data_IF_861768589448
#
_entry.id   IF_861768589448
#
_cell.length_a   1.000
_cell.length_b   1.000
_cell.length_c   1.000
_cell.angle_alpha   90.00
_cell.angle_beta   90.00
_cell.angle_gamma   90.00
#
_symmetry.space_group_name_H-M   'P 1'
#
loop_
_entity.id
_entity.type
_entity.pdbx_description
1 polymer ?
#
# COMPACT_ATOMS: atom_id res chain seq x y z
N UNK A 1 -37.51 14.86 45.88
CA UNK A 1 -37.67 13.00 44.84
C UNK A 1 -37.84 13.24 43.58
N UNK A 2 -36.99 13.23 42.23
CA UNK A 2 -35.74 12.67 42.48
C UNK A 2 -35.22 13.94 41.13
N UNK A 3 -34.39 13.74 40.91
CA UNK A 3 -33.01 14.73 40.25
C UNK A 3 -32.86 13.55 39.21
N UNK A 4 -32.94 12.83 38.36
CA UNK A 4 -32.86 12.00 37.19
C UNK A 4 -31.14 12.39 36.20
N UNK A 5 -29.72 12.74 36.69
CA UNK A 5 -29.10 12.34 36.40
C UNK A 5 -28.93 11.25 35.27
N UNK A 6 -28.74 11.50 34.01
CA UNK A 6 -28.70 10.31 33.48
C UNK A 6 -26.81 10.94 33.16
N UNK A 7 -26.65 9.75 33.63
CA UNK A 7 -25.01 9.20 33.29
C UNK A 7 -25.08 9.34 31.85
N UNK A 8 -24.74 9.94 30.95
CA UNK A 8 -24.09 10.09 29.69
C UNK A 8 -22.40 9.68 29.76
N UNK A 9 -23.16 7.70 29.72
CA UNK A 9 -21.64 7.08 29.23
C UNK A 9 -20.34 7.76 28.21
N UNK A 10 -19.80 8.41 28.43
CA UNK A 10 -18.21 8.98 27.88
C UNK A 10 -18.10 7.47 27.45
N UNK A 11 -18.32 6.67 26.12
CA UNK A 11 -17.65 5.98 25.45
C UNK A 11 -16.22 6.61 25.18
N UNK A 12 -15.22 6.56 25.70
CA UNK A 12 -13.86 7.06 25.35
C UNK A 12 -13.61 5.98 24.99
N UNK A 13 -13.26 5.88 23.46
CA UNK A 13 -12.54 5.00 22.82
C UNK A 13 -11.07 4.54 23.20
N UNK A 14 -10.51 3.77 24.07
CA UNK A 14 -9.80 3.77 24.74
C UNK A 14 -8.62 2.51 23.88
N UNK A 15 -8.69 2.23 22.90
CA UNK A 15 -8.42 0.54 22.14
C UNK A 15 -6.85 1.69 21.20
N UNK A 16 -6.87 2.94 20.84
CA UNK A 16 -5.79 3.57 20.13
C UNK A 16 -5.01 3.90 20.66
N UNK A 17 -4.70 3.84 21.94
CA UNK A 17 -3.50 5.06 22.40
C UNK A 17 -1.77 3.99 22.70
N UNK A 18 -2.19 2.58 22.34
CA UNK A 18 -1.03 2.11 22.60
C UNK A 18 -0.34 1.41 20.90
N UNK A 19 -0.85 1.21 19.95
CA UNK A 19 -0.59 1.13 18.57
C UNK A 19 -0.11 2.59 17.99
N UNK A 20 -1.02 4.02 18.54
CA UNK A 20 -0.49 5.39 18.30
C UNK A 20 1.38 5.59 18.57
N UNK A 21 1.26 5.37 19.53
CA UNK A 21 2.25 5.75 20.68
C UNK A 21 3.73 4.79 19.58
N UNK A 22 3.05 3.58 19.33
CA UNK A 22 4.23 2.57 18.88
C UNK A 22 4.71 3.31 17.35
N UNK A 23 3.12 3.04 16.41
CA UNK A 23 3.82 3.78 15.20
C UNK A 23 5.19 5.06 15.59
N UNK A 24 4.46 6.20 16.02
CA UNK A 24 5.29 7.31 16.46
C UNK A 24 6.90 6.58 16.86
N UNK A 25 7.11 5.60 17.68
CA UNK A 25 7.89 5.57 17.86
C UNK A 25 8.65 4.64 16.44
N UNK A 26 8.42 3.95 16.30
CA UNK A 26 8.73 3.41 15.04
C UNK A 26 9.45 4.15 13.95
N UNK A 27 8.69 5.52 13.91
CA UNK A 27 8.75 6.52 12.78
C UNK A 27 9.51 7.68 13.08
N UNK A 28 9.45 7.34 14.86
CA UNK A 28 10.98 8.52 15.06
C UNK A 28 11.93 8.75 14.56
N UNK A 29 12.49 7.91 13.68
CA UNK A 29 13.88 8.34 12.86
C UNK A 29 13.78 8.50 11.57
N UNK A 30 12.59 9.04 11.20
CA UNK A 30 11.93 9.24 9.43
C UNK A 30 12.05 10.64 9.48
N UNK A 31 12.93 11.21 8.90
CA UNK A 31 13.67 12.86 8.53
C UNK A 31 13.19 12.89 7.32
N UNK A 32 12.69 13.81 7.05
CA UNK A 32 11.77 14.75 5.50
C UNK A 32 12.99 15.57 5.24
N UNK A 33 13.50 15.65 3.30
CA UNK A 33 14.33 16.74 2.71
C UNK A 33 13.06 17.61 1.71
N UNK A 34 12.86 18.40 1.87
CA UNK A 34 12.69 19.67 0.86
C UNK A 34 13.73 20.31 -0.31
N UNK A 35 14.67 19.93 -0.64
CA UNK A 35 15.52 20.12 -1.11
C UNK A 35 14.89 20.68 -2.88
N UNK A 36 14.17 20.48 -3.29
CA UNK A 36 13.72 20.48 -5.11
C UNK A 36 12.29 20.68 -5.29
N UNK A 37 11.74 19.49 -4.86
CA UNK A 37 9.83 19.08 -4.86
C UNK A 37 9.56 18.65 -3.86
N UNK A 38 7.82 19.00 -3.09
CA UNK A 38 8.06 19.07 -2.01
C UNK A 38 7.08 17.48 -1.69
N UNK A 39 7.13 16.98 -1.34
CA UNK A 39 6.41 15.08 -1.11
C UNK A 39 5.08 15.46 -1.44
N UNK A 40 4.21 16.21 -1.57
CA UNK A 40 3.22 16.56 -2.00
C UNK A 40 2.55 16.74 -3.41
N UNK A 41 3.83 17.64 -3.95
CA UNK A 41 3.76 17.73 -5.27
C UNK A 41 4.27 16.71 -6.09
N UNK A 42 5.42 15.91 -5.69
CA UNK A 42 5.64 14.37 -6.18
C UNK A 42 4.41 13.37 -5.79
N UNK A 43 3.64 13.56 -5.00
CA UNK A 43 2.78 12.34 -4.63
C UNK A 43 1.49 12.76 -6.19
N UNK A 44 1.02 14.10 -5.51
CA UNK A 44 -0.12 14.57 -6.77
C UNK A 44 0.50 14.22 -8.19
N UNK A 45 1.36 14.32 -8.85
CA UNK A 45 1.95 13.76 -9.71
C UNK A 45 2.02 12.45 -10.36
N UNK A 46 1.78 11.16 -9.34
CA UNK A 46 1.40 9.94 -9.70
C UNK A 46 0.08 9.98 -10.22
N UNK A 47 -0.04 8.89 -11.36
CA UNK A 47 -1.36 8.70 -12.16
C UNK A 47 -1.97 7.80 -11.86
N UNK A 48 -3.45 7.60 -12.37
CA UNK A 48 -4.27 6.69 -11.60
C UNK A 48 -3.82 5.57 -11.78
N UNK A 49 -3.62 4.71 -10.74
CA UNK A 49 -2.91 3.59 -10.13
C UNK A 49 -3.75 2.36 -10.73
N UNK A 50 -5.00 2.63 -10.74
CA UNK A 50 -6.37 1.43 -10.63
C UNK A 50 -6.19 1.14 -12.31
N UNK A 51 -6.36 2.27 -12.79
CA UNK A 51 -6.36 1.77 -14.66
C UNK A 51 -4.98 0.92 -14.71
N UNK A 52 -3.56 1.29 -13.97
CA UNK A 52 -2.37 0.91 -14.91
C UNK A 52 -2.43 -0.84 -13.88
N UNK A 53 -2.81 -1.03 -12.72
CA UNK A 53 -2.87 -2.49 -12.09
C UNK A 53 -3.99 -2.88 -13.02
N UNK A 54 -5.11 -2.78 -13.27
CA UNK A 54 -5.73 -3.51 -14.31
C UNK A 54 -5.47 -3.54 -15.38
N UNK A 55 -4.63 -2.83 -16.04
CA UNK A 55 -4.08 -2.95 -17.38
C UNK A 55 -3.02 -4.19 -16.73
N UNK A 56 -1.88 -4.67 -16.12
CA UNK A 56 -1.08 -5.62 -15.61
C UNK A 56 -2.33 -6.66 -15.23
N UNK A 57 -3.16 -6.73 -14.46
CA UNK A 57 -3.77 -8.09 -14.44
C UNK A 57 -4.38 -8.23 -15.69
N UNK A 58 -4.95 -7.63 -16.65
CA UNK A 58 -5.15 -8.21 -18.13
C UNK A 58 -4.17 -8.99 -18.98
N UNK A 59 -3.02 -8.98 -18.61
CA UNK A 59 -1.71 -9.48 -18.95
C UNK A 59 -2.29 -11.03 -18.80
N UNK A 60 -2.48 -11.81 -17.51
CA UNK A 60 -3.38 -13.26 -17.53
C UNK A 60 -4.17 -13.19 -18.41
N UNK A 61 -4.23 -14.81 -18.94
CA UNK A 61 -4.98 -15.14 -19.66
C UNK A 61 -6.28 -15.73 -18.08
N UNK A 62 -5.95 -16.47 -17.73
CA UNK A 62 -6.50 -17.25 -16.05
C UNK A 62 -6.14 -16.46 -15.06
N UNK A 63 -7.10 -16.59 -13.86
CA UNK A 63 -7.11 -16.38 -12.71
C UNK A 63 -6.30 -17.58 -11.91
N UNK A 64 -5.24 -17.10 -11.63
CA UNK A 64 -4.37 -18.01 -10.30
C UNK A 64 -4.28 -17.72 -9.02
N UNK A 65 -4.71 -18.05 -8.23
CA UNK A 65 -5.03 -17.61 -6.31
C UNK A 65 -3.16 -18.41 -6.27
N UNK A 66 -2.68 -19.00 -6.51
CA UNK A 66 -1.30 -19.33 -6.36
C UNK A 66 -0.29 -17.89 -6.30
N UNK A 67 -0.73 -17.09 -6.67
CA UNK A 67 0.39 -16.09 -6.77
C UNK A 67 0.41 -15.19 -6.11
N UNK A 68 -0.93 -14.93 -5.28
CA UNK A 68 -1.14 -14.17 -4.44
C UNK A 68 -0.28 -14.14 -2.47
N UNK A 69 -0.53 -13.39 -2.06
CA UNK A 69 -0.20 -13.60 -0.69
C UNK A 69 -1.21 -14.34 0.20
N UNK A 70 -0.76 -14.93 1.15
CA UNK A 70 -2.05 -15.75 2.07
C UNK A 70 -2.70 -14.73 2.81
N UNK A 71 -3.94 -14.49 2.64
CA UNK A 71 -4.68 -13.76 3.29
C UNK A 71 -4.63 -13.57 4.53
N UNK A 72 -4.28 -15.29 5.17
CA UNK A 72 -4.45 -15.45 6.36
C UNK A 72 -3.56 -14.78 7.31
N UNK A 73 -2.61 -14.04 6.42
CA UNK A 73 -0.92 -13.66 7.01
C UNK A 73 -1.27 -12.27 7.28
N UNK A 74 -1.86 -11.75 6.97
CA UNK A 74 -2.42 -10.06 7.83
C UNK A 74 -2.03 -9.94 9.27
N UNK A 75 -2.75 -11.13 9.99
CA UNK A 75 -1.62 -10.93 11.63
C UNK A 75 -0.46 -10.97 11.68
N UNK A 76 0.28 -11.52 11.28
CA UNK A 76 1.37 -11.90 11.53
C UNK A 76 2.27 -10.96 11.34
N UNK A 77 1.89 -9.54 10.44
CA UNK A 77 3.00 -8.18 10.56
C UNK A 77 2.62 -7.67 11.70
N UNK A 78 4.11 -7.56 11.99
CA UNK A 78 4.07 -6.61 13.95
C UNK A 78 5.07 -5.37 13.79
N UNK A 79 6.12 -5.01 12.54
CA UNK A 79 6.29 -3.74 12.35
C UNK A 79 5.31 -2.82 11.65
N UNK A 80 4.92 -1.53 12.29
CA UNK A 80 4.36 -0.25 11.60
C UNK A 80 4.93 -0.22 10.13
N UNK A 81 6.41 -0.45 10.29
CA UNK A 81 6.71 0.21 8.45
C UNK A 81 6.48 -1.34 7.47
N UNK A 82 6.79 -2.56 8.52
CA UNK A 82 6.38 -3.66 7.53
C UNK A 82 4.63 -3.38 7.04
N UNK A 83 3.84 -3.18 8.10
CA UNK A 83 2.47 -3.13 7.61
C UNK A 83 2.07 -2.43 7.01
N UNK A 84 2.71 -1.39 6.49
CA UNK A 84 2.84 -0.25 5.52
C UNK A 84 2.87 -0.81 4.34
N UNK A 85 4.00 -1.48 3.86
CA UNK A 85 4.43 -1.93 2.54
C UNK A 85 3.28 -2.99 2.96
N UNK A 86 3.35 -3.97 3.87
CA UNK A 86 1.66 -4.91 3.05
C UNK A 86 0.71 -4.40 3.12
N UNK A 87 0.11 -3.42 3.34
CA UNK A 87 -1.12 -2.74 2.80
C UNK A 87 -1.19 -2.82 1.45
N UNK A 88 0.15 -1.60 0.97
CA UNK A 88 0.25 -1.77 -0.52
C UNK A 88 0.24 -3.12 -1.20
N UNK A 89 0.86 -4.46 -0.98
CA UNK A 89 0.84 -5.10 -1.46
C UNK A 89 -0.80 -5.87 -1.57
N UNK A 90 -1.21 -5.80 -0.08
CA UNK A 90 -3.02 -6.41 -0.09
C UNK A 90 -3.62 -5.69 -1.04
N UNK A 91 -2.96 -4.33 -1.43
CA UNK A 91 -4.39 -3.66 -1.85
C UNK A 91 -4.24 -4.20 -3.59
N UNK A 92 -2.98 -4.40 -4.13
CA UNK A 92 -2.80 -5.02 -5.31
C UNK A 92 -3.19 -6.24 -5.03
N UNK A 93 -3.03 -7.57 -4.72
CA UNK A 93 -4.08 -8.72 -4.76
C UNK A 93 -5.71 -8.57 -4.62
N UNK A 94 -5.84 -7.62 -3.61
CA UNK A 94 -7.30 -7.35 -4.04
C UNK A 94 -8.06 -6.79 -5.60
N UNK A 95 -7.02 -5.94 -6.00
CA UNK A 95 -7.07 -5.08 -7.77
C UNK A 95 -7.06 -6.71 -8.42
N UNK A 96 -6.26 -7.51 -8.45
CA UNK A 96 -6.00 -8.84 -9.22
C UNK A 96 -7.76 -9.91 -8.97
N UNK A 97 -7.88 -9.87 -7.67
CA UNK A 97 -8.83 -10.96 -8.06
C UNK A 97 -10.44 -9.94 -7.82
N UNK A 98 -10.03 -9.12 -8.16
CA UNK A 98 -11.28 -8.12 -8.82
C UNK A 98 -11.68 -8.22 -9.83
N UNK A 99 -10.26 -8.01 -10.65
CA UNK A 99 -10.26 -8.25 -12.23
C UNK A 99 -10.97 -9.43 -12.67
N UNK A 100 -10.45 -10.11 -11.89
CA UNK A 100 -11.14 -11.77 -12.27
C UNK A 100 -12.40 -12.01 -11.67
N UNK A 101 -13.15 -11.11 -11.08
CA UNK A 101 -14.71 -11.10 -10.53
C UNK A 101 -14.54 -12.54 -9.16
N UNK A 102 -13.54 -12.79 -8.47
CA UNK A 102 -13.40 -13.49 -7.49
C UNK A 102 -13.90 -12.84 -6.14
N UNK A 103 -15.11 -12.79 -5.92
CA UNK A 103 -15.71 -12.55 -5.10
C UNK A 103 -15.99 -12.92 -3.91
N UNK A 104 -15.47 -14.07 -3.54
CA UNK A 104 -14.70 -14.75 -1.98
C UNK A 104 -13.58 -13.72 -1.24
N UNK A 105 -12.55 -14.50 -2.57
CA UNK A 105 -11.39 -13.51 -2.40
C UNK A 105 -11.65 -11.90 -2.64
N UNK A 106 -12.51 -11.45 -2.65
CA UNK A 106 -12.61 -10.26 -2.22
C UNK A 106 -12.96 -9.74 -0.86
N UNK A 107 -13.49 -10.93 -0.66
CA UNK A 107 -13.93 -10.31 0.50
C UNK A 107 -12.62 -11.27 1.28
N UNK A 108 -12.52 -11.98 1.17
CA UNK A 108 -10.83 -12.64 2.36
C UNK A 108 -9.98 -11.22 2.26
N UNK A 109 -9.75 -10.35 1.20
CA UNK A 109 -8.22 -9.74 1.01
C UNK A 109 -9.27 -8.63 1.71
N UNK A 110 -10.33 -8.16 1.77
CA UNK A 110 -10.53 -6.86 2.59
C UNK A 110 -10.60 -7.15 4.06
N UNK A 111 -11.50 -8.28 4.51
CA UNK A 111 -10.87 -9.04 5.87
C UNK A 111 -9.47 -8.45 6.36
N UNK A 112 -8.34 -9.02 5.28
CA UNK A 112 -7.35 -8.96 5.74
C UNK A 112 -6.42 -7.89 5.64
N UNK A 113 -7.11 -6.64 4.86
CA UNK A 113 -6.63 -5.46 4.91
C UNK A 113 -7.27 -4.46 6.44
N UNK A 114 -8.39 -5.13 6.80
CA UNK A 114 -9.04 -4.62 7.99
C UNK A 114 -7.76 -4.74 8.98
N UNK A 115 -7.32 -5.76 9.17
CA UNK A 115 -6.51 -5.94 10.23
C UNK A 115 -5.47 -5.49 9.94
N UNK A 116 -4.72 -5.44 8.94
CA UNK A 116 -3.35 -4.46 8.93
C UNK A 116 -3.81 -2.88 9.00
N UNK A 117 -4.54 -2.31 8.74
CA UNK A 117 -5.13 -0.93 9.22
C UNK A 117 -5.66 -1.04 10.71
N UNK A 118 -5.98 -1.56 11.29
CA UNK A 118 -6.23 -1.61 12.61
C UNK A 118 -4.85 -1.50 13.50
N UNK A 119 -3.87 -2.46 12.72
CA UNK A 119 -2.56 -2.31 13.42
C UNK A 119 -2.27 -0.48 13.54
N UNK A 120 -2.80 0.11 12.05
CA UNK A 120 -2.01 1.49 11.94
C UNK A 120 -2.88 2.89 12.72
N UNK A 121 -3.27 2.15 13.74
CA UNK A 121 -4.11 3.33 14.96
C UNK A 121 -5.15 3.71 14.17
N UNK A 122 -6.08 3.53 12.87
CA UNK A 122 -6.88 3.64 12.27
C UNK A 122 -8.30 2.43 13.10
N UNK A 123 -9.42 3.63 13.40
CA UNK A 123 -10.60 2.81 14.51
C UNK A 123 -11.05 2.43 13.40
N UNK A 124 -11.49 0.90 13.66
CA UNK A 124 -12.55 -0.09 13.00
C UNK A 124 -13.47 0.49 12.31
N UNK A 125 -14.11 1.62 12.85
CA UNK A 125 -15.58 2.44 12.70
C UNK A 125 -15.38 3.25 11.77
N UNK A 126 -13.62 3.90 11.32
CA UNK A 126 -13.62 4.38 10.07
C UNK A 126 -13.39 3.82 8.82
N UNK A 127 -12.70 2.50 9.44
CA UNK A 127 -12.41 1.40 8.10
C UNK A 127 -13.46 0.52 7.66
N UNK A 128 -14.62 0.36 8.24
CA UNK A 128 -16.15 -0.21 8.06
C UNK A 128 -17.17 0.50 7.24
N UNK A 129 -16.52 2.16 7.19
CA UNK A 129 -17.15 3.17 6.16
C UNK A 129 -16.40 3.19 4.99
N UNK A 130 -14.94 2.73 4.94
CA UNK A 130 -14.22 2.82 3.92
C UNK A 130 -14.29 1.36 3.28
N UNK A 131 -15.00 0.55 3.73
CA UNK A 131 -14.87 -0.63 2.82
C UNK A 131 -16.23 -0.86 1.90
N UNK A 132 -17.77 -0.11 2.44
CA UNK A 132 -18.29 -0.02 0.77
C UNK A 132 -18.22 0.90 0.20
N UNK A 133 -17.15 2.08 0.46
CA UNK A 133 -16.54 2.80 -0.45
C UNK A 133 -15.83 2.68 -1.30
N UNK A 134 -14.57 1.61 -0.63
CA UNK A 134 -13.22 0.82 -1.43
C UNK A 134 -14.39 -0.18 -2.59
N UNK A 135 -15.09 -1.08 -2.33
CA UNK A 135 -15.98 -1.56 -2.98
C UNK A 135 -16.56 -0.84 -4.18
N UNK A 136 -17.24 0.04 -3.75
CA UNK A 136 -18.00 1.17 -4.90
C UNK A 136 -16.93 1.88 -6.04
N UNK A 137 -15.77 1.97 -5.57
CA UNK A 137 -14.67 2.87 -6.09
C UNK A 137 -13.12 2.13 -6.52
N UNK A 138 -13.40 0.66 -6.24
CA UNK A 138 -11.60 -0.10 -6.42
C UNK A 138 -11.59 0.42 -8.29
N UNK A 139 -12.32 0.66 -9.15
CA UNK A 139 -11.82 1.38 -9.88
C UNK A 139 -11.28 3.25 -10.32
N UNK A 140 -11.10 3.70 -9.14
CA UNK A 140 -10.99 5.22 -8.72
C UNK A 140 -9.61 5.65 -7.82
N UNK A 141 -8.90 5.61 -8.33
CA UNK A 141 -7.45 5.88 -7.51
C UNK A 141 -7.58 7.30 -6.70
N UNK A 142 -8.20 8.76 -7.38
CA UNK A 142 -8.90 9.67 -6.18
C UNK A 142 -9.27 9.20 -4.93
N UNK A 143 -9.89 8.15 -5.26
CA UNK A 143 -11.00 7.37 -4.38
C UNK A 143 -9.59 6.45 -3.05
N UNK A 144 -9.39 5.87 -4.42
CA UNK A 144 -7.91 4.96 -3.04
C UNK A 144 -6.82 5.70 -2.28
N UNK A 145 -6.95 6.94 -2.84
CA UNK A 145 -5.63 8.48 -2.36
C UNK A 145 -6.66 8.47 -1.26
N UNK A 146 -7.94 8.95 -1.37
CA UNK A 146 -8.75 9.91 -0.41
C UNK A 146 -9.03 7.81 0.93
N UNK A 147 -9.17 7.11 0.51
CA UNK A 147 -9.03 6.43 1.38
C UNK A 147 -7.75 6.17 1.98
N UNK A 148 -6.23 6.00 1.52
CA UNK A 148 -5.42 6.13 2.11
C UNK A 148 -5.13 7.14 3.11
N UNK A 149 -5.53 8.54 2.35
CA UNK A 149 -5.59 10.21 3.01
C UNK A 149 -6.73 9.71 3.97
N UNK A 150 -8.07 9.16 4.13
CA UNK A 150 -8.82 9.02 4.86
C UNK A 150 -8.51 8.28 6.20
N UNK A 151 -7.63 6.93 5.89
CA UNK A 151 -7.08 6.65 6.51
C UNK A 151 -6.04 7.05 7.81
N UNK A 152 -5.58 7.79 7.03
CA UNK A 152 -4.43 8.61 7.40
C UNK A 152 -5.08 9.92 8.19
N UNK A 153 -5.80 10.33 7.48
CA UNK A 153 -6.83 11.38 8.33
C UNK A 153 -7.66 11.07 9.60
N UNK A 154 -8.09 9.86 9.55
CA UNK A 154 -8.48 9.43 10.80
C UNK A 154 -7.30 9.16 12.38
N UNK A 155 -6.40 8.91 11.70
CA UNK A 155 -5.01 8.68 12.25
C UNK A 155 -4.31 10.23 12.40
N UNK A 156 -4.78 11.34 11.77
CA UNK A 156 -3.68 12.36 11.48
C UNK A 156 -4.05 13.35 12.77
N UNK A 157 -5.02 13.32 13.67
CA UNK A 157 -5.46 14.59 14.63
C UNK A 157 -4.05 14.14 15.56
N UNK A 158 -3.09 13.28 15.66
CA UNK A 158 -2.17 12.73 16.40
C UNK A 158 -0.37 12.15 15.54
N UNK A 159 -0.59 12.30 14.27
CA UNK A 159 1.14 11.82 13.51
C UNK A 159 1.54 13.42 13.17
N UNK A 160 2.58 13.19 12.75
CA UNK A 160 3.51 14.33 12.26
C UNK A 160 3.67 13.97 10.68
N UNK A 161 3.15 14.84 10.28
CA UNK A 161 4.12 14.91 8.77
C UNK A 161 5.28 13.94 8.00
N UNK A 162 5.89 13.65 8.86
CA UNK A 162 7.44 13.01 7.99
C UNK A 162 6.63 11.81 8.50
N UNK A 163 6.19 11.65 9.58
CA UNK A 163 5.34 9.91 9.73
C UNK A 163 4.25 9.58 9.06
N UNK A 164 4.03 10.38 8.33
CA UNK A 164 2.64 10.16 7.25
C UNK A 164 3.18 9.68 5.77
N UNK A 165 4.20 11.05 5.77
CA UNK A 165 4.84 10.68 4.57
C UNK A 165 6.04 9.14 4.27
N UNK A 166 6.39 9.07 5.31
CA UNK A 166 6.67 7.54 5.40
C UNK A 166 6.38 6.40 4.95
N UNK A 167 4.60 6.57 6.32
CA UNK A 167 3.40 5.44 5.79
C UNK A 167 3.30 5.60 4.36
N UNK A 168 3.16 6.27 3.63
CA UNK A 168 2.33 6.78 2.46
C UNK A 168 3.46 6.40 1.19
N UNK A 169 4.99 6.41 1.38
CA UNK A 169 5.88 6.17 1.05
C UNK A 169 5.88 4.47 0.58
N UNK A 170 5.74 3.97 1.85
CA UNK A 170 6.23 2.19 2.26
C UNK A 170 4.93 1.74 1.49
N UNK A 171 3.41 2.31 1.87
CA UNK A 171 2.54 1.78 1.09
C UNK A 171 2.56 1.68 -0.62
N UNK A 172 2.65 2.72 -1.47
CA UNK A 172 2.87 3.07 -2.69
C UNK A 172 3.93 2.32 -3.11
N UNK A 173 4.86 1.49 -2.35
CA UNK A 173 6.52 1.38 -2.87
C UNK A 173 5.70 -0.56 -2.84
N UNK A 174 5.09 -0.72 -2.06
CA UNK A 174 4.47 -2.48 -1.40
C UNK A 174 3.42 -2.60 -2.76
N UNK A 175 2.92 -1.81 -3.11
CA UNK A 175 1.28 -1.57 -4.03
C UNK A 175 2.38 -2.10 -5.43
N UNK A 176 3.51 -0.88 -5.55
CA UNK A 176 4.01 -0.91 -6.82
C UNK A 176 4.72 -2.44 -7.03
N UNK A 177 5.28 -2.79 -6.11
CA UNK A 177 6.18 -3.97 -6.48
C UNK A 177 5.55 -5.71 -6.37
N UNK A 178 4.19 -5.41 -5.69
CA UNK A 178 3.36 -6.65 -6.11
C UNK A 178 2.59 -6.47 -7.23
N UNK A 179 2.28 -5.64 -7.51
CA UNK A 179 1.51 -5.55 -9.16
C UNK A 179 2.43 -5.69 -10.16
N UNK A 180 3.96 -5.22 -10.09
CA UNK A 180 4.90 -5.59 -11.15
C UNK A 180 5.18 -6.76 -10.98
N UNK A 181 5.31 -7.48 -9.78
CA UNK A 181 5.48 -9.34 -9.62
C UNK A 181 4.03 -9.89 -10.11
N UNK A 182 2.82 -9.73 -10.24
CA UNK A 182 2.18 -9.98 -10.88
C UNK A 182 2.52 -10.06 -12.39
N UNK A 183 2.23 -8.87 -12.59
CA UNK A 183 2.07 -8.57 -14.46
C UNK A 183 3.08 -9.37 -14.85
N UNK A 184 4.39 -9.85 -14.06
CA UNK A 184 5.59 -10.37 -14.47
C UNK A 184 5.61 -12.01 -14.20
N UNK A 185 4.17 -12.24 -13.96
CA UNK A 185 3.97 -13.47 -13.68
C UNK A 185 3.99 -14.59 -15.10
N UNK A 186 4.03 -15.42 -15.91
CA UNK A 186 3.36 -15.40 -17.32
C UNK A 186 4.11 -14.88 -19.07
N UNK A 187 4.77 -13.76 -18.40
CA UNK A 187 5.36 -12.44 -19.09
C UNK A 187 6.06 -13.12 -20.57
N UNK A 188 6.63 -13.92 -20.37
CA UNK A 188 7.19 -14.83 -21.31
C UNK A 188 5.88 -15.94 -22.51
N UNK A 189 5.07 -15.99 -21.64
CA UNK A 189 3.66 -16.82 -22.50
C UNK A 189 2.78 -15.29 -23.29
N UNK A 190 2.76 -14.57 -23.12
CA UNK A 190 1.95 -13.38 -23.88
C UNK A 190 2.31 -12.63 -24.56
N UNK A 191 1.68 -12.00 -25.56
CA UNK A 191 2.05 -10.58 -26.54
C UNK A 191 2.85 -9.71 -25.89
N UNK A 192 4.47 -10.04 -25.84
CA UNK A 192 5.69 -9.31 -25.55
C UNK A 192 5.59 -7.93 -25.71
N UNK A 193 4.67 -7.36 -26.92
CA UNK A 193 5.01 -5.96 -27.44
C UNK A 193 3.74 -5.05 -26.47
N UNK A 194 2.79 -5.67 -26.15
CA UNK A 194 1.33 -5.11 -25.38
C UNK A 194 2.40 -5.17 -24.02
N UNK A 195 2.48 -6.42 -23.52
CA UNK A 195 3.23 -6.52 -22.25
C UNK A 195 3.89 -5.55 -21.82
N UNK A 196 4.75 -5.12 -22.52
CA UNK A 196 6.17 -4.17 -22.59
C UNK A 196 5.69 -2.65 -22.24
N UNK A 197 4.68 -2.04 -23.05
CA UNK A 197 4.05 -1.01 -23.66
C UNK A 197 3.82 -0.91 -21.88
N UNK A 198 3.33 -1.71 -21.50
CA UNK A 198 2.27 -1.44 -20.14
C UNK A 198 3.60 -1.22 -18.95
N UNK A 199 4.49 -2.00 -18.79
CA UNK A 199 5.81 -2.45 -18.11
C UNK A 199 5.95 -1.17 -18.23
N UNK A 200 6.44 -0.71 -19.21
CA UNK A 200 7.04 0.97 -18.93
C UNK A 200 6.23 2.05 -18.40
N UNK A 201 5.31 2.11 -18.81
CA UNK A 201 4.30 3.15 -18.10
C UNK A 201 4.05 3.04 -16.49
N UNK A 202 4.50 1.33 -16.30
CA UNK A 202 4.70 1.12 -14.53
C UNK A 202 5.60 1.97 -13.98
N UNK A 203 6.62 1.29 -14.75
CA UNK A 203 8.17 2.15 -14.69
C UNK A 203 8.10 3.80 -14.59
N UNK A 204 7.35 4.35 -15.26
CA UNK A 204 7.40 5.96 -14.85
C UNK A 204 6.74 6.14 -13.18
N UNK A 205 6.17 5.23 -13.16
CA UNK A 205 5.19 5.09 -11.15
C UNK A 205 6.62 5.02 -10.43
N UNK A 206 7.05 3.77 -10.93
CA UNK A 206 8.43 3.98 -9.78
C UNK A 206 9.41 4.63 -9.84
N UNK A 207 9.68 5.94 -10.50
CA UNK A 207 10.63 6.98 -10.66
C UNK A 207 9.67 8.14 -9.48
N UNK A 208 9.35 8.29 -9.76
CA UNK A 208 8.14 9.04 -8.94
C UNK A 208 7.98 8.58 -7.37
N UNK A 209 8.01 7.35 -6.84
CA UNK A 209 8.29 6.29 -5.90
C UNK A 209 9.46 7.18 -5.54
N UNK A 210 10.99 6.59 -6.32
CA UNK A 210 12.17 6.61 -5.80
C UNK A 210 12.16 8.02 -5.50
N UNK A 211 11.36 8.99 -6.14
CA UNK A 211 11.55 10.53 -6.47
C UNK A 211 11.03 11.08 -4.45
N UNK A 212 9.74 10.55 -3.75
CA UNK A 212 9.01 10.46 -2.45
C UNK A 212 10.18 9.63 -1.76
N UNK A 213 10.87 8.69 -2.45
CA UNK A 213 11.80 8.39 -1.55
C UNK A 213 13.37 8.82 -1.01
N UNK A 214 13.37 9.87 -2.36
CA UNK A 214 14.23 10.88 -1.69
C UNK A 214 14.07 12.06 -1.21
N UNK A 215 13.06 12.63 -0.72
CA UNK A 215 12.67 13.51 0.02
C UNK A 215 12.33 12.26 1.94
N UNK A 216 13.11 11.41 1.59
CA UNK A 216 13.03 10.78 3.05
C UNK A 216 14.18 9.76 3.20
N UNK A 217 14.25 9.84 4.79
CA UNK A 217 15.96 8.83 5.29
C UNK A 217 14.93 8.60 6.62
N UNK A 218 15.29 6.79 6.62
CA UNK A 218 15.87 6.63 8.10
C UNK A 218 17.28 5.63 8.28
N UNK A 219 17.13 4.76 9.17
CA UNK A 219 17.77 3.77 9.49
C UNK A 219 17.84 2.14 8.88
N UNK A 220 16.42 2.30 8.15
CA UNK A 220 15.79 0.98 8.28
C UNK A 220 15.04 0.50 7.17
N UNK A 221 13.52 0.11 7.21
CA UNK A 221 13.04 -0.12 5.88
C UNK A 221 13.02 0.68 4.57
N UNK A 222 12.70 2.33 5.35
CA UNK A 222 12.70 3.34 3.72
C UNK A 222 14.09 3.22 3.68
N UNK A 223 15.24 3.19 3.94
CA UNK A 223 16.21 3.06 3.41
C UNK A 223 16.70 1.70 2.50
N UNK A 224 16.50 0.83 3.30
CA UNK A 224 16.35 -0.68 2.08
C UNK A 224 15.70 -0.63 0.82
N UNK A 225 14.46 -0.23 1.11
CA UNK A 225 13.36 -0.20 0.13
C UNK A 225 13.81 0.65 -1.40
N UNK A 226 14.41 1.95 -0.10
CA UNK A 226 14.69 2.55 -1.39
C UNK A 226 15.97 1.93 -2.41
N UNK A 227 16.60 1.85 -1.55
CA UNK A 227 17.94 1.04 -1.92
C UNK A 227 17.65 -0.19 -3.46
N UNK A 228 16.53 -0.78 -3.23
CA UNK A 228 15.93 -1.99 -3.80
C UNK A 228 15.57 -1.34 -5.47
N UNK A 229 14.83 -0.17 -4.73
CA UNK A 229 13.91 -0.22 -5.82
C UNK A 229 14.78 0.94 -6.89
N UNK A 230 15.59 1.42 -6.61
CA UNK A 230 16.47 2.48 -7.41
C UNK A 230 17.74 1.50 -8.12
N UNK A 231 17.84 0.46 -7.95
CA UNK A 231 18.34 -0.68 -8.25
C UNK A 231 17.65 -1.13 -9.47
N UNK A 232 16.28 -1.35 -9.16
CA UNK A 232 15.52 -2.01 -10.26
C UNK A 232 15.45 -0.68 -11.13
N UNK A 233 14.97 0.81 -10.45
CA UNK A 233 14.98 1.58 -11.56
C UNK A 233 16.10 1.93 -12.61
N UNK A 234 17.08 1.69 -12.06
CA UNK A 234 18.28 1.64 -13.25
C UNK A 234 18.39 0.58 -13.58
N UNK A 235 18.04 -0.51 -13.71
CA UNK A 235 18.33 -2.17 -14.91
C UNK A 235 17.33 -1.52 -15.85
N UNK A 236 15.93 -0.98 -14.80
CA UNK A 236 14.91 -0.82 -16.35
C UNK A 236 14.10 -1.94 -16.42
N UNK A 237 13.07 -1.75 -17.18
CA UNK A 237 11.80 -2.48 -17.53
C UNK A 237 12.49 -3.46 -18.54
N UNK A 238 13.19 -3.89 -19.11
CA UNK A 238 13.56 -4.78 -20.17
C UNK A 238 14.93 -5.72 -19.69
N UNK A 239 15.03 -5.51 -18.49
CA UNK A 239 16.14 -6.38 -17.33
C UNK A 239 15.82 -7.93 -17.67
N UNK A 240 16.43 -8.41 -17.61
CA UNK A 240 16.43 -10.17 -17.74
C UNK A 240 16.25 -10.44 -16.44
N UNK A 241 16.99 -10.06 -15.13
CA UNK A 241 16.36 -10.25 -13.56
C UNK A 241 15.73 -9.63 -13.42
N UNK A 242 14.42 -8.88 -13.79
CA UNK A 242 13.50 -8.06 -13.40
C UNK A 242 12.47 -8.66 -12.77
N UNK A 243 12.07 -10.12 -13.03
CA UNK A 243 11.30 -11.20 -12.04
C UNK A 243 11.65 -11.52 -10.83
N UNK A 244 13.44 -11.98 -10.60
CA UNK A 244 14.00 -12.00 -9.90
C UNK A 244 13.87 -11.14 -8.61
N UNK A 245 14.57 -9.58 -9.20
CA UNK A 245 14.69 -8.80 -8.81
C UNK A 245 13.35 -8.33 -8.00
N UNK A 246 12.66 -8.62 -8.46
CA UNK A 246 10.97 -8.10 -7.52
C UNK A 246 10.87 -9.31 -6.84
N UNK A 247 10.84 -10.55 -7.04
CA UNK A 247 10.66 -11.55 -5.86
C UNK A 247 11.64 -11.41 -4.75
N UNK A 248 13.09 -11.01 -5.01
CA UNK A 248 13.46 -10.84 -4.25
C UNK A 248 12.93 -9.78 -2.58
N UNK A 249 12.38 -8.67 -3.36
CA UNK A 249 11.97 -7.45 -2.74
C UNK A 249 11.07 -8.08 -1.87
N UNK A 250 9.96 -8.12 -2.84
CA UNK A 250 8.34 -9.19 -2.14
C UNK A 250 8.52 -9.96 -0.88
N UNK A 251 9.96 -10.84 -1.04
CA UNK A 251 10.04 -11.58 -0.21
C UNK A 251 10.43 -11.60 1.10
N UNK A 252 11.47 -9.99 0.96
CA UNK A 252 11.84 -9.13 2.11
C UNK A 252 10.19 -9.06 3.45
N UNK A 253 9.24 -8.61 2.67
CA UNK A 253 7.94 -8.16 2.93
C UNK A 253 6.53 -8.87 3.36
N UNK A 254 6.80 -10.31 2.51
CA UNK A 254 6.03 -11.38 2.77
C UNK A 254 6.30 -11.82 3.96
N UNK A 255 4.80 -12.17 4.43
CA UNK A 255 4.95 -13.17 6.04
C UNK A 255 4.18 -14.53 5.49
#
# INVERSE_FOLDING_TARGET
MIVLISLVGLHISCINSEEYKKIKEEFRDVEYNDDFETFDSIYASIPDYSEVSSELSSIHAEFNPVVLLPYQSAGLYTSSKNTAVAIGMYIADLGYVRHFERVQYCMDYLDALRILIQKMAISSDDFNKMVPEFESNINNKDRLFEITDSLMSSGNILLSDNEMYGISALVLAGLWTETTYLGLLNYDEIDMVNANVKLMAHFEILKQINKLFDCLSDDSVISELKADLKDVEKKGPESQSLLDDIVLIRNKFSQ
#
